data_IF_932511652675
#
_entry.id   IF_932511652675
#
_cell.length_a   1.000
_cell.length_b   1.000
_cell.length_c   1.000
_cell.angle_alpha   90.00
_cell.angle_beta   90.00
_cell.angle_gamma   90.00
#
_symmetry.space_group_name_H-M   'P 1'
#
loop_
_entity.id
_entity.type
_entity.pdbx_description
1 polymer ?
#
# COMPACT_ATOMS: atom_id res chain seq x y z
N UNK A 1 59.57 -31.07 33.13
CA UNK A 1 59.43 -29.60 32.36
C UNK A 1 57.95 -30.06 31.41
N UNK A 2 57.39 -29.62 32.24
CA UNK A 2 55.79 -29.76 31.64
C UNK A 2 55.05 -28.22 30.38
N UNK A 3 55.03 -28.55 29.79
CA UNK A 3 54.92 -28.11 28.44
C UNK A 3 53.58 -27.57 28.37
N UNK A 4 52.95 -25.90 28.77
CA UNK A 4 51.99 -25.67 29.16
C UNK A 4 51.31 -25.23 27.59
N UNK A 5 50.29 -25.68 26.89
CA UNK A 5 49.28 -25.28 25.99
C UNK A 5 48.74 -24.41 26.27
N UNK A 6 48.29 -22.97 26.45
CA UNK A 6 48.00 -22.01 25.98
C UNK A 6 46.88 -22.34 24.96
N UNK A 7 45.51 -22.85 25.02
CA UNK A 7 44.38 -23.20 24.32
C UNK A 7 43.53 -21.12 24.11
N UNK A 8 43.87 -20.56 23.00
CA UNK A 8 43.58 -19.30 22.32
C UNK A 8 42.06 -19.55 22.52
N UNK A 9 41.22 -19.11 22.76
CA UNK A 9 39.35 -19.76 23.16
C UNK A 9 39.00 -18.26 21.92
N UNK A 10 39.14 -18.60 20.98
CA UNK A 10 38.21 -17.35 20.00
C UNK A 10 37.10 -17.47 20.26
N UNK A 11 36.69 -15.90 20.84
CA UNK A 11 35.36 -15.59 20.58
C UNK A 11 34.69 -15.09 19.18
N UNK A 12 33.99 -16.36 18.66
CA UNK A 12 33.63 -16.11 17.37
C UNK A 12 32.24 -15.72 17.55
N UNK A 13 32.10 -14.59 17.43
CA UNK A 13 30.85 -13.76 17.35
C UNK A 13 29.72 -14.43 15.79
N UNK A 14 29.11 -15.28 15.89
CA UNK A 14 28.09 -15.20 15.23
C UNK A 14 26.83 -14.39 14.88
N UNK A 15 27.35 -12.97 14.17
CA UNK A 15 26.28 -12.02 14.04
C UNK A 15 25.61 -12.81 12.88
N UNK A 16 24.50 -13.04 13.54
CA UNK A 16 23.41 -12.97 12.43
C UNK A 16 23.41 -12.08 10.91
N UNK A 17 23.24 -11.93 9.78
CA UNK A 17 23.65 -10.92 9.01
C UNK A 17 22.07 -10.21 9.26
N UNK A 18 22.00 -9.10 10.06
CA UNK A 18 21.11 -8.35 9.85
C UNK A 18 20.65 -7.67 8.21
N UNK A 19 19.75 -8.66 8.01
CA UNK A 19 18.88 -8.35 6.88
C UNK A 19 18.55 -6.89 6.93
N UNK A 20 19.18 -6.12 6.33
CA UNK A 20 19.61 -4.31 5.79
C UNK A 20 18.04 -3.85 4.94
N UNK A 21 17.22 -3.44 5.48
CA UNK A 21 15.74 -2.74 4.78
C UNK A 21 15.72 -2.48 3.11
N UNK A 22 15.77 -2.80 2.18
CA UNK A 22 15.82 -2.62 0.70
C UNK A 22 15.43 -1.36 0.44
N UNK A 23 14.33 -1.10 1.15
CA UNK A 23 12.94 0.29 0.79
C UNK A 23 12.81 0.68 2.17
N UNK A 24 12.40 1.90 2.19
CA UNK A 24 11.57 2.37 3.41
C UNK A 24 10.44 1.87 3.02
N UNK A 25 9.61 1.74 2.31
CA UNK A 25 8.00 1.58 2.72
C UNK A 25 7.92 0.81 0.76
N UNK A 26 7.20 -0.48 1.25
CA UNK A 26 6.48 -1.45 0.76
C UNK A 26 5.31 -0.92 0.45
N UNK A 27 4.26 -0.74 -0.46
CA UNK A 27 2.87 0.05 -0.73
C UNK A 27 2.47 -0.56 -2.14
N UNK A 28 1.31 -1.03 -1.63
CA UNK A 28 0.47 -2.11 -2.69
C UNK A 28 -0.96 -1.15 -2.70
N UNK A 29 -1.16 -0.76 -3.84
CA UNK A 29 -2.49 -0.06 -4.38
C UNK A 29 -3.43 -0.79 -4.88
N UNK A 30 -4.73 -0.91 -4.05
CA UNK A 30 -5.79 -1.85 -4.80
C UNK A 30 -6.72 -0.77 -5.19
N UNK A 31 -7.20 -0.92 -6.52
CA UNK A 31 -8.19 0.00 -7.69
C UNK A 31 -9.30 -1.15 -7.94
N UNK A 32 -10.53 -0.67 -7.14
CA UNK A 32 -11.44 -1.22 -7.27
C UNK A 32 -12.03 -1.11 -8.60
N UNK A 33 -12.67 -2.59 -9.34
CA UNK A 33 -13.28 -2.48 -10.58
C UNK A 33 -14.55 -3.50 -10.61
N UNK A 34 -15.24 -3.20 -9.62
CA UNK A 34 -16.47 -3.42 -9.34
C UNK A 34 -17.64 -3.22 -10.21
N UNK A 35 -18.60 -4.05 -10.46
CA UNK A 35 -19.71 -3.31 -11.04
C UNK A 35 -20.34 -2.10 -10.97
N UNK A 36 -20.20 -1.44 -9.87
CA UNK A 36 -20.72 0.10 -9.93
C UNK A 36 -19.54 1.03 -10.86
N UNK A 37 -18.53 0.24 -11.21
CA UNK A 37 -17.42 0.92 -11.87
C UNK A 37 -17.29 0.94 -13.01
N UNK A 38 -17.95 1.93 -14.04
CA UNK A 38 -18.17 1.61 -15.50
C UNK A 38 -17.07 1.74 -16.38
N UNK A 39 -16.77 1.56 -17.75
CA UNK A 39 -15.24 1.70 -18.40
C UNK A 39 -15.05 3.21 -18.41
N UNK A 40 -15.72 4.49 -18.34
CA UNK A 40 -15.13 5.97 -18.48
C UNK A 40 -14.46 6.11 -17.13
N UNK A 41 -15.07 5.29 -16.21
CA UNK A 41 -14.66 5.31 -14.52
C UNK A 41 -13.32 4.38 -14.25
N UNK A 42 -13.55 3.79 -14.68
CA UNK A 42 -12.17 2.50 -14.68
C UNK A 42 -11.00 3.42 -15.33
N UNK A 43 -10.76 4.22 -16.53
CA UNK A 43 -10.38 4.80 -17.76
C UNK A 43 -9.87 5.94 -16.04
N UNK A 44 -10.87 6.84 -15.47
CA UNK A 44 -10.49 7.95 -14.99
C UNK A 44 -9.32 7.59 -14.08
N UNK A 45 -9.82 6.27 -12.86
CA UNK A 45 -9.07 5.68 -12.09
C UNK A 45 -7.52 5.32 -12.32
N UNK A 46 -7.25 4.79 -13.42
CA UNK A 46 -6.00 4.14 -14.05
C UNK A 46 -5.32 5.74 -14.92
N UNK A 47 -6.06 6.50 -15.47
CA UNK A 47 -5.13 7.73 -16.09
C UNK A 47 -4.82 8.43 -14.39
N UNK A 48 -5.84 8.35 -13.68
CA UNK A 48 -5.84 9.35 -12.55
C UNK A 48 -4.44 8.81 -11.63
N UNK A 49 -4.37 7.77 -11.30
CA UNK A 49 -3.37 7.16 -10.39
C UNK A 49 -2.33 7.37 -11.47
N UNK A 50 -2.26 7.56 -12.53
CA UNK A 50 -0.62 7.45 -13.49
C UNK A 50 -0.21 9.02 -13.42
N UNK A 51 -1.57 9.67 -13.61
CA UNK A 51 -1.24 11.09 -13.40
C UNK A 51 -0.72 11.39 -11.85
N UNK A 52 -1.45 10.92 -10.96
CA UNK A 52 -0.86 11.57 -9.55
C UNK A 52 0.73 10.85 -9.07
N UNK A 53 0.92 9.64 -9.71
CA UNK A 53 2.22 9.41 -9.43
C UNK A 53 3.07 10.05 -9.75
N UNK A 54 2.78 10.70 -11.28
CA UNK A 54 4.10 11.51 -11.21
C UNK A 54 3.64 13.45 -11.43
N UNK A 55 2.79 13.76 -10.27
CA UNK A 55 2.74 14.65 -9.76
C UNK A 55 3.95 15.22 -8.86
N UNK A 56 4.69 16.56 -9.31
CA UNK A 56 5.72 17.05 -8.79
C UNK A 56 5.60 16.61 -7.14
N UNK A 57 4.87 17.13 -6.40
CA UNK A 57 4.97 16.77 -4.98
C UNK A 57 4.94 15.57 -4.53
N UNK A 58 4.19 14.45 -5.26
CA UNK A 58 4.51 13.02 -5.24
C UNK A 58 5.64 12.21 -5.64
N UNK A 59 6.32 12.77 -6.47
CA UNK A 59 7.77 12.84 -7.06
C UNK A 59 8.66 12.88 -6.13
N UNK A 60 8.51 14.33 -5.55
CA UNK A 60 9.14 14.69 -4.42
C UNK A 60 9.06 13.74 -3.03
N UNK A 61 8.01 13.91 -3.01
CA UNK A 61 7.84 12.62 -1.48
C UNK A 61 8.68 11.39 -1.84
N UNK A 62 8.16 10.95 -3.37
CA UNK A 62 9.24 9.43 -3.56
C UNK A 62 10.90 9.53 -3.14
N UNK A 63 11.14 10.68 -3.85
CA UNK A 63 12.74 10.81 -3.78
C UNK A 63 13.40 11.73 -2.48
N UNK A 64 12.63 11.97 -1.55
CA UNK A 64 12.61 12.79 -0.26
C UNK A 64 14.03 11.81 0.59
N UNK A 65 13.94 10.81 0.27
CA UNK A 65 15.36 9.90 0.85
C UNK A 65 16.03 8.88 0.08
N UNK A 66 16.98 8.34 0.32
CA UNK A 66 18.19 7.70 -0.31
C UNK A 66 17.36 5.89 -0.15
N UNK A 67 16.67 5.80 0.49
CA UNK A 67 15.83 4.45 0.71
C UNK A 67 14.97 4.68 -0.59
N UNK A 68 14.60 3.57 -1.14
CA UNK A 68 14.28 3.56 -2.51
C UNK A 68 12.11 3.52 -1.90
N UNK A 69 11.31 3.30 -2.56
CA UNK A 69 9.81 2.70 -2.58
C UNK A 69 10.06 1.32 -3.14
N UNK A 70 9.39 0.43 -2.90
CA UNK A 70 8.88 -0.87 -3.61
C UNK A 70 7.16 -0.68 -3.65
N UNK A 71 7.00 0.05 -5.02
CA UNK A 71 5.62 -0.27 -5.57
C UNK A 71 5.16 -1.01 -5.97
N UNK A 72 3.55 -1.72 -6.07
CA UNK A 72 3.01 -2.97 -6.73
C UNK A 72 1.23 -2.02 -6.89
N UNK A 73 0.82 -2.66 -7.87
CA UNK A 73 -0.33 -2.38 -8.54
C UNK A 73 -1.12 -3.49 -8.41
N UNK A 74 -2.36 -3.45 -8.19
CA UNK A 74 -3.49 -4.57 -8.25
C UNK A 74 -5.10 -4.08 -8.17
N UNK A 75 -5.47 -4.31 -9.20
CA UNK A 75 -7.11 -4.20 -9.10
C UNK A 75 -7.83 -5.61 -8.83
N UNK A 76 -9.23 -5.08 -8.22
CA UNK A 76 -9.79 -6.27 -7.10
C UNK A 76 -11.11 -6.03 -7.72
N UNK A 77 -12.42 -7.50 -7.62
CA UNK A 77 -13.55 -7.03 -7.56
C UNK A 77 -14.21 -7.94 -6.74
N UNK A 78 -14.57 -8.78 -6.94
CA UNK A 78 -15.74 -10.26 -6.59
C UNK A 78 -14.52 -11.21 -5.77
N UNK A 79 -14.82 -12.26 -5.30
CA UNK A 79 -14.27 -13.27 -4.57
C UNK A 79 -13.00 -13.84 -5.28
N UNK A 80 -12.79 -14.10 -6.69
CA UNK A 80 -11.75 -14.46 -7.23
C UNK A 80 -10.93 -13.42 -8.37
N UNK A 81 -11.51 -12.30 -8.38
CA UNK A 81 -10.97 -11.44 -9.14
C UNK A 81 -9.82 -10.39 -8.64
N UNK A 82 -9.00 -10.76 -8.32
CA UNK A 82 -7.62 -9.83 -7.97
C UNK A 82 -6.80 -9.90 -9.07
N UNK A 83 -6.21 -9.12 -9.67
CA UNK A 83 -5.25 -8.94 -10.92
C UNK A 83 -4.02 -8.02 -10.10
N UNK A 84 -2.73 -8.44 -10.60
CA UNK A 84 -1.66 -7.76 -10.46
C UNK A 84 -1.31 -7.05 -11.97
N UNK A 85 -1.80 -5.43 -11.60
CA UNK A 85 -1.07 -4.35 -13.22
C UNK A 85 0.48 -4.18 -12.94
N UNK A 86 0.89 -4.01 -12.10
CA UNK A 86 2.49 -3.84 -11.55
C UNK A 86 2.84 -4.93 -10.97
N UNK A 87 3.52 -5.66 -11.10
CA UNK A 87 4.49 -6.73 -9.95
C UNK A 87 5.55 -5.47 -9.21
N UNK A 88 6.01 -5.98 -7.50
CA UNK A 88 6.71 -5.22 -6.79
C UNK A 88 7.77 -4.58 -7.87
N UNK A 89 7.88 -3.47 -8.01
CA UNK A 89 9.01 -2.65 -8.56
C UNK A 89 9.82 -1.66 -7.48
N UNK A 90 10.95 -1.80 -7.62
CA UNK A 90 11.61 -0.49 -6.71
C UNK A 90 11.72 0.63 -7.51
N UNK A 91 11.44 2.03 -6.96
CA UNK A 91 10.92 2.97 -7.79
C UNK A 91 12.42 4.00 -6.70
N UNK A 92 13.82 3.82 -8.09
CA UNK A 92 14.88 4.13 -7.00
C UNK A 92 14.69 5.77 -8.20
N UNK A 93 14.91 5.71 -9.14
CA UNK A 93 14.71 6.95 -9.92
C UNK A 93 14.08 7.20 -10.76
N UNK A 94 13.66 8.39 -11.12
CA UNK A 94 12.60 9.17 -11.99
C UNK A 94 11.94 7.82 -12.76
N UNK A 95 12.69 7.48 -14.09
CA UNK A 95 13.14 6.77 -15.20
C UNK A 95 12.45 5.59 -14.59
N UNK A 96 12.01 5.10 -13.16
CA UNK A 96 11.21 3.78 -12.86
C UNK A 96 10.02 4.13 -12.70
N UNK A 97 9.99 5.27 -12.01
CA UNK A 97 8.41 6.04 -11.87
C UNK A 97 7.63 6.03 -12.81
N UNK A 98 8.55 6.66 -13.88
CA UNK A 98 7.58 7.00 -15.18
C UNK A 98 7.43 5.71 -15.67
N UNK A 99 7.83 4.76 -15.65
CA UNK A 99 7.69 3.59 -16.62
C UNK A 99 6.56 2.75 -15.84
N UNK A 100 6.85 2.68 -14.06
CA UNK A 100 5.36 2.53 -13.52
C UNK A 100 4.07 2.90 -13.98
N UNK A 101 4.19 4.37 -13.99
CA UNK A 101 2.78 5.08 -13.99
C UNK A 101 2.52 4.88 -15.94
N UNK A 102 3.66 4.60 -16.83
CA UNK A 102 3.13 4.26 -18.35
C UNK A 102 2.37 2.96 -18.14
N UNK A 103 3.25 1.64 -17.03
CA UNK A 103 1.96 0.46 -17.40
C UNK A 103 0.74 0.71 -16.52
N UNK A 104 0.90 1.69 -15.95
CA UNK A 104 -0.25 1.65 -14.96
C UNK A 104 -1.89 2.20 -15.91
N UNK A 105 -1.27 3.73 -16.75
CA UNK A 105 -1.49 3.78 -17.64
C UNK A 105 -2.55 3.31 -19.14
N UNK A 106 -1.44 2.52 -19.75
CA UNK A 106 -1.46 0.80 -20.68
C UNK A 106 -2.63 0.22 -19.80
N UNK A 107 -2.72 0.12 -18.66
CA UNK A 107 -3.50 -1.50 -18.47
C UNK A 107 -4.68 -0.94 -18.95
N UNK A 108 -5.32 -2.75 -18.75
CA UNK A 108 -7.09 -2.73 -19.25
C UNK A 108 -7.06 -3.23 -18.56
N UNK A 109 -8.98 -3.01 -17.90
CA UNK A 109 -9.45 -3.53 -17.02
C UNK A 109 -9.52 -5.55 -17.34
N UNK A 110 -9.41 -6.42 -16.60
CA UNK A 110 -9.29 -7.53 -16.55
C UNK A 110 -10.74 -7.96 -16.98
N UNK A 111 -11.71 -7.83 -16.14
CA UNK A 111 -13.06 -8.57 -16.30
C UNK A 111 -14.09 -7.32 -16.14
N UNK A 112 -15.41 -7.44 -16.36
CA UNK A 112 -16.52 -6.43 -16.17
C UNK A 112 -16.70 -6.08 -14.99
N UNK A 113 -16.53 -6.44 -14.08
CA UNK A 113 -16.32 -6.62 -12.66
C UNK A 113 -17.48 -7.13 -12.25
N UNK A 114 -17.43 -7.75 -11.15
CA UNK A 114 -17.94 -8.41 -10.16
C UNK A 114 -18.69 -7.85 -8.89
N UNK A 115 -19.30 -8.62 -7.35
CA UNK A 115 -19.83 -7.61 -6.42
C UNK A 115 -18.32 -7.29 -5.76
N UNK A 116 -18.75 -6.32 -4.56
CA UNK A 116 -17.41 -5.56 -4.07
C UNK A 116 -17.05 -6.63 -3.21
N UNK A 117 -15.98 -7.61 -2.81
CA UNK A 117 -15.45 -8.23 -2.35
C UNK A 117 -14.14 -7.99 -1.44
N UNK A 118 -14.24 -6.83 -0.66
CA UNK A 118 -13.43 -5.74 -0.01
C UNK A 118 -12.66 -6.49 0.62
N UNK A 119 -12.97 -7.97 1.56
CA UNK A 119 -12.08 -8.45 2.37
C UNK A 119 -11.29 -9.01 2.05
N UNK A 120 -11.75 -9.63 0.28
CA UNK A 120 -10.42 -10.97 0.02
C UNK A 120 -10.03 -9.83 -0.69
N UNK A 121 -10.20 -8.60 -1.22
CA UNK A 121 -8.82 -7.71 -2.03
C UNK A 121 -7.88 -7.38 -0.92
N UNK A 122 -8.33 -7.01 0.00
CA UNK A 122 -6.94 -6.94 0.94
C UNK A 122 -6.90 -8.48 1.45
N UNK A 123 -7.06 -9.06 1.75
CA UNK A 123 -6.62 -10.86 1.99
C UNK A 123 -5.72 -10.87 0.92
N UNK A 124 -6.06 -10.57 -0.09
CA UNK A 124 -4.67 -10.91 -1.62
C UNK A 124 -3.85 -9.37 -1.22
N UNK A 125 -4.10 -8.60 -0.64
CA UNK A 125 -3.02 -7.98 -0.80
C UNK A 125 -2.19 -7.93 0.37
N UNK A 126 -2.64 -8.35 1.42
CA UNK A 126 -1.59 -9.27 2.59
C UNK A 126 -0.97 -9.96 2.06
N UNK A 127 -1.31 -11.17 1.37
CA UNK A 127 -0.49 -12.43 0.96
C UNK A 127 0.63 -11.67 -0.40
N UNK A 128 -0.18 -10.59 -0.94
CA UNK A 128 0.81 -9.87 -1.99
C UNK A 128 2.40 -9.44 -1.20
N UNK A 129 2.18 -8.95 -0.23
CA UNK A 129 3.51 -8.07 0.89
C UNK A 129 4.09 -9.12 1.73
N UNK A 130 3.85 -10.61 1.29
CA UNK A 130 4.56 -11.67 1.70
C UNK A 130 5.68 -11.79 0.81
N UNK A 131 4.96 -11.27 -0.61
CA UNK A 131 6.28 -11.27 -1.94
C UNK A 131 6.86 -9.98 -1.58
N UNK A 132 6.73 -9.12 -1.00
CA UNK A 132 7.01 -7.63 -1.13
C UNK A 132 8.93 -8.07 -0.86
N UNK A 133 9.76 -6.93 -1.15
CA UNK A 133 10.92 -6.43 -1.03
C UNK A 133 11.28 -6.03 0.77
N UNK A 134 11.91 -6.63 1.58
CA UNK A 134 12.08 -6.38 2.90
C UNK A 134 12.32 -4.73 2.91
N UNK A 135 11.17 -3.57 3.31
CA UNK A 135 11.34 -2.62 3.27
C UNK A 135 10.81 -2.24 5.14
N UNK A 136 11.33 -0.93 5.54
CA UNK A 136 10.74 -0.61 7.05
C UNK A 136 9.54 -0.35 7.61
N UNK A 137 8.52 -0.16 6.29
CA UNK A 137 7.37 -0.16 6.40
C UNK A 137 6.17 -0.71 5.40
N UNK A 138 5.28 -1.13 5.53
CA UNK A 138 4.11 -1.98 4.91
C UNK A 138 3.34 -1.19 4.82
N UNK A 139 2.43 -0.55 3.44
CA UNK A 139 1.06 -0.22 3.71
C UNK A 139 0.18 -0.51 2.50
N UNK A 140 -0.93 -0.97 2.72
CA UNK A 140 -1.90 -1.45 1.29
C UNK A 140 -3.17 -0.04 1.15
N UNK A 141 -3.20 0.16 0.29
CA UNK A 141 -3.45 2.07 -0.16
C UNK A 141 -5.13 0.87 -0.67
N UNK A 142 -6.39 0.85 -0.13
CA UNK A 142 -7.34 0.66 -0.85
C UNK A 142 -8.43 1.80 -1.39
N UNK A 143 -8.65 1.92 -2.77
CA UNK A 143 -9.74 2.67 -3.14
C UNK A 143 -10.94 2.00 -3.68
N UNK A 144 -12.22 2.68 -3.64
CA UNK A 144 -13.15 2.07 -3.71
C UNK A 144 -14.52 3.11 -3.64
N UNK A 145 -15.65 2.58 -4.78
CA UNK A 145 -16.92 3.12 -4.55
C UNK A 145 -18.04 2.73 -3.88
N UNK A 146 -17.70 1.16 -3.40
CA UNK A 146 -18.68 0.80 -2.60
C UNK A 146 -18.06 0.33 -1.61
N UNK A 147 -19.00 -0.56 -0.37
CA UNK A 147 -18.89 -1.16 0.41
C UNK A 147 -18.99 -2.72 0.17
N UNK A 148 -18.49 -3.62 1.24
CA UNK A 148 -18.11 -4.86 0.99
C UNK A 148 -19.73 -5.34 1.27
N UNK A 149 -19.97 -6.45 -0.16
CA UNK A 149 -21.46 -6.33 -0.03
C UNK A 149 -21.75 -8.10 -0.87
N UNK A 150 -20.08 -8.71 -1.17
CA UNK A 150 -19.60 -9.76 -1.33
C UNK A 150 -18.65 -10.60 -0.75
N UNK A 151 -19.08 -11.92 -0.27
CA UNK A 151 -18.30 -12.74 0.72
C UNK A 151 -17.77 -12.35 2.08
N UNK A 152 -16.49 -12.30 2.83
CA UNK A 152 -15.79 -11.46 4.02
C UNK A 152 -15.58 -10.24 4.16
N UNK A 153 -15.77 -9.58 4.92
CA UNK A 153 -15.68 -8.21 4.85
C UNK A 153 -13.98 -8.10 5.51
N UNK A 154 -13.51 -7.00 5.68
CA UNK A 154 -12.17 -6.50 6.40
C UNK A 154 -11.45 -7.51 7.34
N UNK A 155 -12.79 -7.11 8.65
CA UNK A 155 -12.21 -7.21 10.18
C UNK A 155 -12.47 -8.79 9.96
N UNK A 156 -13.25 -9.86 8.95
CA UNK A 156 -12.18 -11.35 8.48
C UNK A 156 -11.47 -11.27 8.50
N UNK A 157 -10.92 -10.53 7.21
CA UNK A 157 -9.56 -10.71 6.97
C UNK A 157 -8.24 -10.69 7.53
N UNK A 158 -8.68 -9.26 8.45
CA UNK A 158 -7.69 -8.90 9.67
C UNK A 158 -7.21 -9.76 10.72
N UNK A 159 -8.17 -10.91 10.87
CA UNK A 159 -8.50 -12.12 11.70
C UNK A 159 -7.70 -12.73 11.52
N UNK A 160 -7.36 -13.47 10.11
CA UNK A 160 -7.26 -14.48 9.32
C UNK A 160 -6.13 -14.43 8.22
N UNK A 161 -5.60 -13.44 8.09
CA UNK A 161 -4.34 -13.28 7.16
C UNK A 161 -3.29 -12.28 8.08
N UNK A 162 -2.00 -12.14 7.34
CA UNK A 162 -1.29 -11.39 8.12
C UNK A 162 -0.69 -9.82 8.00
N UNK A 163 -1.60 -9.26 8.87
CA UNK A 163 -1.90 -7.66 8.77
C UNK A 163 -1.00 -7.29 10.09
N UNK A 164 0.22 -7.79 10.96
CA UNK A 164 0.58 -7.26 11.84
C UNK A 164 1.34 -5.61 11.98
N UNK A 165 2.17 -5.98 10.38
CA UNK A 165 2.88 -5.08 10.63
C UNK A 165 2.78 -4.10 9.01
N UNK A 166 1.33 -4.20 8.70
CA UNK A 166 0.62 -3.71 7.21
C UNK A 166 -0.28 -2.36 8.26
N UNK A 167 -0.10 -1.51 7.34
CA UNK A 167 -1.40 -0.04 7.80
C UNK A 167 -2.06 -0.72 6.41
N UNK A 168 -3.42 -0.68 6.44
CA UNK A 168 -4.09 -0.23 5.26
C UNK A 168 -4.97 1.32 5.48
N UNK A 169 -4.86 2.02 4.57
CA UNK A 169 -5.46 3.30 4.27
C UNK A 169 -6.47 3.33 2.62
N UNK A 170 -7.76 3.89 3.43
CA UNK A 170 -8.69 3.78 2.12
C UNK A 170 -8.82 5.21 1.50
N UNK A 171 -8.99 5.43 0.19
CA UNK A 171 -9.64 6.43 -0.52
C UNK A 171 -10.92 6.05 -1.02
N UNK A 172 -11.63 6.76 0.13
CA UNK A 172 -13.34 6.83 -0.87
C UNK A 172 -13.86 7.60 -2.16
N UNK A 173 -14.36 7.05 -3.29
CA UNK A 173 -15.02 7.64 -4.10
C UNK A 173 -15.90 7.74 -4.07
N UNK A 174 -16.65 8.79 -3.85
CA UNK A 174 -18.10 9.41 -3.52
C UNK A 174 -18.49 10.04 -4.31
N UNK A 175 -19.12 8.73 -5.59
CA UNK A 175 -19.58 9.03 -6.61
C UNK A 175 -21.30 9.40 -6.24
N UNK A 176 -21.82 9.03 -5.31
CA UNK A 176 -23.48 8.82 -4.90
C UNK A 176 -23.61 9.86 -4.01
N UNK A 177 -22.75 10.89 -3.97
CA UNK A 177 -23.39 12.36 -3.15
C UNK A 177 -23.55 11.92 -1.81
N UNK A 178 -25.26 11.55 -1.46
CA UNK A 178 -25.63 11.29 -0.17
C UNK A 178 -25.17 9.60 0.02
N UNK A 179 -25.39 8.96 -0.85
CA UNK A 179 -25.18 7.61 -0.12
C UNK A 179 -23.68 7.50 0.32
N UNK A 180 -22.91 7.74 -0.60
CA UNK A 180 -21.27 7.45 0.14
C UNK A 180 -20.94 8.35 1.17
N UNK A 181 -21.42 9.48 1.92
CA UNK A 181 -21.55 10.21 2.90
C UNK A 181 -21.93 9.56 3.97
N UNK A 182 -23.50 8.48 3.97
CA UNK A 182 -24.05 8.55 5.42
C UNK A 182 -23.51 6.80 5.32
N UNK A 183 -23.12 5.82 4.79
CA UNK A 183 -22.80 4.95 4.69
C UNK A 183 -21.56 4.47 4.21
N UNK A 184 -20.83 4.58 3.00
CA UNK A 184 -19.43 4.62 2.44
C UNK A 184 -18.36 4.99 3.10
N UNK A 185 -18.41 6.58 3.66
CA UNK A 185 -16.94 6.99 4.46
C UNK A 185 -17.50 6.11 6.38
N UNK A 186 -18.07 5.90 6.77
CA UNK A 186 -18.45 5.23 7.64
C UNK A 186 -17.80 4.07 7.76
N UNK A 187 -18.44 3.02 6.89
CA UNK A 187 -17.63 2.04 6.75
C UNK A 187 -16.38 1.86 6.48
N UNK A 188 -15.45 2.99 5.89
CA UNK A 188 -14.33 2.74 5.62
C UNK A 188 -13.16 3.23 7.00
N UNK A 189 -13.87 4.12 7.59
CA UNK A 189 -13.27 4.49 8.83
C UNK A 189 -13.42 3.14 9.63
N UNK A 190 -14.68 2.30 9.68
CA UNK A 190 -14.78 2.04 10.96
C UNK A 190 -14.48 0.08 10.77
N UNK A 191 -14.14 -0.08 9.56
CA UNK A 191 -13.81 -1.62 9.11
C UNK A 191 -12.54 -1.63 7.98
N UNK A 192 -12.31 -0.44 7.18
CA UNK A 192 -11.18 -0.35 6.43
C UNK A 192 -9.81 -0.08 6.43
N UNK A 193 -9.59 1.12 7.68
CA UNK A 193 -8.45 1.55 8.08
C UNK A 193 -7.86 0.64 8.97
N UNK A 194 -6.61 0.14 9.02
CA UNK A 194 -6.14 -0.46 10.02
C UNK A 194 -5.08 -0.13 10.12
N UNK A 195 -4.07 -0.06 11.66
CA UNK A 195 -3.15 0.10 11.91
C UNK A 195 -2.64 1.84 12.67
N UNK A 196 -1.30 1.96 12.98
CA UNK A 196 -1.33 3.11 13.81
C UNK A 196 -0.97 4.22 12.74
N UNK A 197 -1.59 5.32 12.12
CA UNK A 197 -1.71 6.50 11.65
C UNK A 197 -2.58 6.40 10.68
N UNK A 198 -3.62 5.31 10.38
CA UNK A 198 -4.22 4.52 8.68
C UNK A 198 -5.35 6.07 8.65
N UNK A 199 -5.27 6.26 7.71
CA UNK A 199 -6.18 7.32 7.51
C UNK A 199 -7.28 7.22 5.85
N UNK A 200 -8.19 8.27 5.90
CA UNK A 200 -8.93 7.83 4.71
C UNK A 200 -8.67 9.44 4.06
N UNK A 201 -8.43 9.32 2.89
CA UNK A 201 -9.09 10.39 1.60
C UNK A 201 -10.19 10.37 0.89
N UNK A 202 -10.69 11.08 0.51
CA UNK A 202 -12.28 11.17 -0.12
C UNK A 202 -11.88 11.99 -1.41
N UNK A 203 -12.25 10.97 -2.81
CA UNK A 203 -12.48 11.67 -3.70
C UNK A 203 -14.17 11.93 -4.11
N UNK A 204 -14.18 13.66 -4.46
CA UNK A 204 -15.82 13.75 -4.44
C UNK A 204 -16.08 13.14 -6.43
N UNK A 205 -16.52 12.25 -6.54
CA UNK A 205 -16.79 11.67 -7.91
C UNK A 205 -15.20 10.96 -8.26
N UNK A 206 -15.19 10.52 -9.53
CA UNK A 206 -14.38 9.83 -9.88
C UNK A 206 -13.20 10.61 -10.64
N UNK A 207 -13.88 12.00 -11.40
CA UNK A 207 -12.91 12.89 -12.25
C UNK A 207 -12.29 13.33 -11.02
N UNK A 208 -12.62 13.73 -9.81
CA UNK A 208 -11.54 14.11 -8.49
C UNK A 208 -11.04 13.02 -8.14
N UNK A 209 -10.78 11.64 -8.50
CA UNK A 209 -9.63 10.79 -8.54
C UNK A 209 -8.54 11.53 -8.35
N UNK A 210 -7.56 11.73 -9.52
CA UNK A 210 -6.36 12.14 -9.46
C UNK A 210 -6.32 13.07 -8.08
N UNK A 211 -6.65 13.98 -8.16
CA UNK A 211 -7.16 14.88 -6.48
C UNK A 211 -6.70 14.59 -5.60
N UNK A 212 -7.23 13.50 -5.02
CA UNK A 212 -7.43 12.87 -4.33
C UNK A 212 -6.28 11.73 -4.10
N UNK A 213 -6.17 10.74 -5.05
CA UNK A 213 -4.80 9.99 -5.14
C UNK A 213 -3.77 10.92 -4.80
N UNK A 214 -3.52 11.92 -5.65
CA UNK A 214 -2.63 12.45 -5.46
C UNK A 214 -2.05 13.34 -3.82
N UNK A 215 -3.20 13.90 -3.46
CA UNK A 215 -2.55 14.22 -2.11
C UNK A 215 -2.60 12.45 -0.95
N UNK A 216 -3.33 11.90 -1.33
CA UNK A 216 -3.13 10.18 -0.70
C UNK A 216 -1.46 9.75 -0.52
N UNK A 217 -1.10 9.96 -1.95
CA UNK A 217 0.16 8.94 -2.00
C UNK A 217 1.21 10.08 -1.73
N UNK A 218 1.08 11.52 -1.69
CA UNK A 218 2.01 12.45 -0.69
C UNK A 218 2.11 11.98 0.70
N UNK A 219 0.91 11.90 1.43
CA UNK A 219 0.78 11.41 2.95
C UNK A 219 1.71 10.18 2.95
N UNK A 220 1.18 9.75 1.92
CA UNK A 220 1.92 8.12 2.37
C UNK A 220 3.04 7.94 1.98
N UNK A 221 3.66 8.68 1.02
CA UNK A 221 5.22 8.56 0.72
C UNK A 221 6.27 9.87 1.62
N UNK A 222 5.58 10.14 2.44
CA UNK A 222 6.38 11.20 3.48
C UNK A 222 7.24 10.58 4.78
N UNK A 223 7.67 10.81 5.04
CA UNK A 223 8.91 10.50 5.83
C UNK A 223 7.92 10.12 7.43
N UNK A 224 7.58 8.98 7.63
CA UNK A 224 7.16 9.04 8.89
C UNK A 224 8.14 9.42 9.90
N UNK A 225 8.00 10.09 10.51
CA UNK A 225 8.85 10.73 12.06
C UNK A 225 8.67 9.36 13.01
N UNK A 226 9.98 8.45 13.27
CA UNK A 226 9.91 7.88 13.99
C UNK A 226 9.75 8.22 15.28
N UNK A 227 8.86 8.59 16.02
CA UNK A 227 9.01 8.23 17.70
C UNK A 227 9.18 7.53 18.04
N UNK A 228 10.21 6.85 18.10
CA UNK A 228 10.61 5.62 18.97
C UNK A 228 12.13 5.47 19.38
N UNK A 229 13.18 6.25 19.11
CA UNK A 229 14.63 5.53 18.87
C UNK A 229 15.83 6.83 19.85
N UNK A 230 15.20 7.69 20.62
CA UNK A 230 15.92 8.77 21.12
C UNK A 230 15.49 9.18 22.42
N UNK A 231 15.92 8.02 23.44
CA UNK A 231 15.56 7.86 24.34
C UNK A 231 15.93 6.26 25.36
N UNK A 232 17.23 5.74 25.53
CA UNK A 232 18.16 6.66 26.85
C UNK A 232 19.43 6.07 26.62
N UNK A 233 20.40 6.52 25.83
CA UNK A 233 22.15 6.26 26.23
C UNK A 233 22.54 7.46 26.61
N UNK A 234 22.34 8.49 27.82
CA UNK A 234 23.19 9.03 28.54
C UNK A 234 23.14 8.81 29.94
N UNK A 235 24.10 8.68 30.70
CA UNK A 235 24.62 8.64 32.11
C UNK A 235 23.23 7.87 32.96
N UNK A 236 24.15 6.97 33.62
CA UNK A 236 25.23 6.80 34.51
C UNK A 236 25.78 5.53 34.63
#
# INVERSE_FOLDING_TARGET
MVIRWLISLGLACLGSPVWAAQCRLALALAMDISTSVDATEDTLQRQGLAAALLAPEVQEAFFSSPMPVALAVYEWSGRTTQRVILSWKLIEQPPDLLAASTQIANSVRSDSGSATAMGYAMAFGASLMEEAPNCLFQTIDVSGDGSNNDGYGPRIAYKHFPFENIIVNGLVINAADFEGELYLIPFYENNVLHGPGAFLEIASGFEDFERAMRRKLERELRPRLEIGALQTGVLE
#
